data_IF_571315938274
#
_entry.id   IF_571315938274
#
_cell.length_a   1.000
_cell.length_b   1.000
_cell.length_c   1.000
_cell.angle_alpha   90.00
_cell.angle_beta   90.00
_cell.angle_gamma   90.00
#
_symmetry.space_group_name_H-M   'P 1'
#
loop_
_entity.id
_entity.type
_entity.pdbx_description
1 polymer ?
#
# COMPACT_ATOMS: atom_id res chain seq x y z
N UNK A 1 -52.42 -18.62 43.23
CA UNK A 1 -52.40 -17.69 44.55
C UNK A 1 -51.44 -17.94 45.58
N UNK A 2 -50.48 -17.46 45.94
CA UNK A 2 -50.03 -15.96 45.92
C UNK A 2 -48.46 -15.97 45.97
N UNK A 3 -48.24 -15.13 45.24
CA UNK A 3 -46.80 -14.37 44.79
C UNK A 3 -46.05 -13.83 45.97
N UNK A 4 -44.96 -13.96 46.46
CA UNK A 4 -44.06 -13.01 46.54
C UNK A 4 -42.94 -13.18 46.78
N UNK A 5 -41.91 -12.79 46.44
CA UNK A 5 -40.11 -12.77 46.66
C UNK A 5 -40.08 -11.24 46.85
N UNK A 6 -39.29 -10.82 47.77
CA UNK A 6 -38.82 -9.97 48.64
C UNK A 6 -37.08 -9.76 48.27
N UNK A 7 -36.83 -8.17 48.00
CA UNK A 7 -35.87 -7.91 48.44
C UNK A 7 -33.95 -8.36 47.97
N UNK A 8 -33.69 -7.92 47.21
CA UNK A 8 -32.65 -6.96 46.94
C UNK A 8 -30.92 -6.63 47.74
N UNK A 9 -30.27 -7.11 47.48
CA UNK A 9 -28.87 -6.60 48.27
C UNK A 9 -27.59 -6.12 46.86
N UNK A 10 -28.14 -5.28 46.20
CA UNK A 10 -27.19 -4.90 45.48
C UNK A 10 -25.80 -4.80 45.75
N UNK A 11 -24.87 -4.94 44.68
CA UNK A 11 -23.03 -5.41 44.79
C UNK A 11 -22.99 -4.43 43.73
N UNK A 12 -22.97 -3.01 43.57
CA UNK A 12 -22.11 -2.42 42.71
C UNK A 12 -20.43 -2.84 42.15
N UNK A 13 -21.03 -3.54 41.10
CA UNK A 13 -19.30 -4.30 40.42
C UNK A 13 -18.75 -2.42 39.78
N UNK A 14 -18.12 -2.33 40.09
CA UNK A 14 -16.92 -0.90 39.56
C UNK A 14 -16.89 -1.29 37.73
N UNK A 15 -17.43 -0.22 36.93
CA UNK A 15 -16.47 0.27 36.01
C UNK A 15 -15.04 0.18 35.42
N UNK A 16 -15.09 -1.47 34.28
CA UNK A 16 -14.29 -1.28 33.97
C UNK A 16 -14.68 -1.27 32.03
N UNK A 17 -14.81 -0.35 31.74
CA UNK A 17 -15.00 0.27 30.27
C UNK A 17 -14.47 0.94 29.85
N UNK A 18 -12.91 1.61 30.34
CA UNK A 18 -12.32 2.56 30.29
C UNK A 18 -10.67 1.98 29.44
N UNK A 19 -10.88 0.96 28.59
CA UNK A 19 -9.67 0.44 27.57
C UNK A 19 -9.96 0.52 26.16
N UNK A 20 -11.17 0.70 25.59
CA UNK A 20 -11.95 0.85 24.54
C UNK A 20 -11.85 2.05 23.85
N UNK A 21 -11.65 3.07 24.44
CA UNK A 21 -12.14 4.53 24.04
C UNK A 21 -10.72 5.31 23.84
N UNK A 22 -9.10 4.96 23.84
CA UNK A 22 -7.64 5.64 23.75
C UNK A 22 -7.23 5.23 22.82
N UNK A 23 -8.29 4.47 21.51
CA UNK A 23 -7.33 4.08 20.67
C UNK A 23 -7.97 4.40 19.14
N UNK A 24 -8.36 5.54 19.00
CA UNK A 24 -9.38 6.10 18.06
C UNK A 24 -9.15 7.46 18.01
N UNK A 25 -8.42 8.02 18.93
CA UNK A 25 -8.05 9.72 18.25
C UNK A 25 -6.56 10.06 17.93
N UNK A 26 -5.90 8.76 17.41
CA UNK A 26 -4.63 8.69 17.18
C UNK A 26 -4.67 8.43 15.12
N UNK A 27 -5.76 8.32 14.82
CA UNK A 27 -6.29 8.01 13.45
C UNK A 27 -4.81 8.60 12.19
N UNK A 28 -4.04 8.39 11.95
CA UNK A 28 -3.16 8.62 11.02
C UNK A 28 -3.48 8.59 9.79
N UNK A 29 -4.19 9.65 9.20
CA UNK A 29 -4.78 10.13 7.61
C UNK A 29 -4.24 10.27 6.31
N UNK A 30 -3.78 9.69 5.90
CA UNK A 30 -3.16 9.77 4.83
C UNK A 30 -3.61 10.25 3.72
N UNK A 31 -4.23 11.06 2.73
CA UNK A 31 -4.55 11.60 2.21
C UNK A 31 -4.22 11.37 0.76
N UNK A 32 -5.34 10.53 0.21
CA UNK A 32 -4.70 10.27 -1.19
C UNK A 32 -5.51 10.67 -2.17
N UNK A 33 -5.00 11.55 -3.57
CA UNK A 33 -5.47 12.20 -4.21
C UNK A 33 -6.81 11.10 -5.21
N UNK A 34 -7.96 11.89 -5.53
CA UNK A 34 -8.76 11.08 -6.33
C UNK A 34 -8.45 10.55 -7.62
N UNK A 35 -7.55 10.77 -8.17
CA UNK A 35 -7.15 10.05 -9.53
C UNK A 35 -6.36 8.67 -9.32
N UNK A 36 -5.80 9.18 -8.13
CA UNK A 36 -5.28 7.72 -7.73
C UNK A 36 -6.17 7.01 -6.76
N UNK A 37 -7.14 7.28 -6.27
CA UNK A 37 -8.22 6.81 -5.72
C UNK A 37 -8.61 5.64 -6.86
N UNK A 38 -8.92 6.52 -7.42
CA UNK A 38 -9.44 5.81 -8.78
C UNK A 38 -8.28 4.93 -9.85
N UNK A 39 -7.23 5.05 -9.99
CA UNK A 39 -6.12 3.90 -10.03
C UNK A 39 -6.70 2.78 -9.20
N UNK A 40 -6.22 2.52 -7.93
CA UNK A 40 -6.49 1.71 -7.32
C UNK A 40 -8.10 1.08 -7.10
N UNK A 41 -9.09 1.67 -7.75
CA UNK A 41 -10.53 1.20 -7.99
C UNK A 41 -9.58 0.31 -9.31
N UNK A 42 -9.65 0.41 -10.60
CA UNK A 42 -9.08 0.19 -12.01
C UNK A 42 -8.53 -0.83 -11.59
N UNK A 43 -7.06 -0.33 -10.72
CA UNK A 43 -6.17 -1.51 -10.62
C UNK A 43 -7.11 -2.95 -9.81
N UNK A 44 -7.88 -2.79 -8.70
CA UNK A 44 -8.16 -4.08 -8.06
C UNK A 44 -9.28 -4.77 -9.08
N UNK A 45 -9.59 -3.74 -10.07
CA UNK A 45 -11.07 -4.37 -10.68
C UNK A 45 -9.79 -5.23 -11.75
N UNK A 46 -8.93 -4.91 -12.60
CA UNK A 46 -7.91 -5.99 -13.69
C UNK A 46 -7.46 -7.04 -12.78
N UNK A 47 -7.15 -6.91 -11.77
CA UNK A 47 -6.52 -8.12 -11.06
C UNK A 47 -7.16 -8.92 -10.50
N UNK A 48 -8.48 -8.65 -9.55
CA UNK A 48 -9.45 -9.44 -8.76
C UNK A 48 -10.43 -9.95 -10.04
N UNK A 49 -11.33 -9.46 -11.00
CA UNK A 49 -12.05 -9.34 -11.88
C UNK A 49 -12.20 -9.87 -13.14
N UNK A 50 -11.12 -9.27 -13.50
CA UNK A 50 -10.21 -9.73 -14.95
C UNK A 50 -9.20 -10.31 -15.14
N UNK A 51 -9.02 -11.05 -14.49
CA UNK A 51 -7.55 -11.88 -14.36
C UNK A 51 -6.31 -11.53 -15.22
N UNK A 52 -6.02 -10.21 -15.20
CA UNK A 52 -5.22 -9.49 -15.76
C UNK A 52 -3.97 -8.57 -14.54
N UNK A 53 -2.71 -8.94 -15.02
CA UNK A 53 -1.39 -9.08 -14.19
C UNK A 53 -0.30 -7.76 -14.80
N UNK A 54 -0.35 -6.92 -14.00
CA UNK A 54 0.97 -6.16 -14.30
C UNK A 54 2.48 -6.77 -14.49
N UNK A 55 2.83 -6.68 -15.83
CA UNK A 55 3.64 -7.64 -16.35
C UNK A 55 5.29 -7.06 -15.64
N UNK A 56 5.75 -8.31 -15.12
CA UNK A 56 6.79 -7.90 -14.57
C UNK A 56 8.53 -8.50 -15.42
N UNK A 57 9.31 -7.74 -15.22
CA UNK A 57 9.77 -6.44 -13.90
C UNK A 57 9.16 -5.07 -14.73
N UNK A 58 8.45 -4.43 -13.85
CA UNK A 58 7.84 -3.23 -14.25
C UNK A 58 9.02 -2.26 -14.41
N UNK A 59 8.86 -1.07 -15.44
CA UNK A 59 9.42 0.23 -15.89
C UNK A 59 8.43 1.59 -16.16
N UNK A 60 8.94 2.44 -14.94
CA UNK A 60 9.30 2.05 -14.09
C UNK A 60 9.60 1.26 -13.00
N UNK A 61 10.13 1.20 -11.78
CA UNK A 61 10.31 0.56 -10.64
C UNK A 61 9.78 1.36 -9.82
N UNK A 62 9.79 0.73 -8.43
CA UNK A 62 9.76 1.41 -7.38
C UNK A 62 11.45 2.08 -7.02
N UNK A 63 12.12 1.90 -7.38
CA UNK A 63 13.58 2.08 -6.68
C UNK A 63 13.92 3.47 -8.17
N UNK A 64 13.35 3.44 -9.10
CA UNK A 64 13.26 4.34 -10.27
C UNK A 64 12.30 5.67 -9.88
N UNK A 65 11.55 5.38 -9.18
CA UNK A 65 9.87 6.29 -9.27
C UNK A 65 10.63 7.31 -7.52
N UNK A 66 11.71 5.92 -7.08
CA UNK A 66 11.58 6.93 -5.67
C UNK A 66 13.14 7.68 -5.58
N UNK A 67 14.08 7.61 -6.88
CA UNK A 67 14.93 8.09 -7.29
C UNK A 67 14.66 9.36 -7.99
N UNK A 68 13.96 9.44 -9.46
CA UNK A 68 13.20 10.35 -9.98
C UNK A 68 12.22 11.44 -9.15
N UNK A 69 12.10 11.31 -7.82
CA UNK A 69 11.04 11.78 -7.11
C UNK A 69 11.91 12.87 -6.47
N UNK A 70 13.40 11.95 -5.28
CA UNK A 70 14.55 12.61 -5.08
C UNK A 70 14.91 13.41 -5.64
N UNK A 71 15.21 13.07 -6.78
CA UNK A 71 16.18 14.20 -8.08
C UNK A 71 15.09 15.58 -8.45
N UNK A 72 13.65 14.99 -8.58
CA UNK A 72 12.59 15.95 -8.58
C UNK A 72 12.88 17.25 -7.39
N UNK A 73 12.59 16.48 -6.44
CA UNK A 73 13.10 17.57 -4.75
C UNK A 73 14.45 18.21 -4.87
N UNK A 74 15.55 17.63 -4.87
CA UNK A 74 17.20 18.19 -5.27
C UNK A 74 16.67 19.60 -5.64
N UNK A 75 16.50 19.34 -7.17
CA UNK A 75 16.21 20.76 -8.26
C UNK A 75 15.45 21.55 -7.82
N UNK A 76 14.33 21.27 -6.73
CA UNK A 76 13.08 22.30 -6.35
C UNK A 76 14.14 23.10 -4.89
N UNK A 77 14.40 22.46 -4.73
CA UNK A 77 14.34 23.13 -2.54
C UNK A 77 16.12 22.86 -2.15
N UNK A 78 17.42 22.49 -3.01
CA UNK A 78 18.44 22.62 -2.44
C UNK A 78 18.77 21.61 -1.34
N UNK A 79 17.96 22.74 -0.51
CA UNK A 79 18.84 22.05 1.07
C UNK A 79 18.07 21.03 1.79
N UNK A 80 16.95 21.03 1.61
CA UNK A 80 15.65 19.85 2.32
C UNK A 80 15.99 18.25 1.38
N UNK A 81 17.17 17.97 1.30
CA UNK A 81 16.95 16.38 0.99
C UNK A 81 17.10 15.19 1.54
N UNK A 82 17.95 15.69 2.57
CA UNK A 82 18.30 14.28 3.65
C UNK A 82 17.00 13.81 4.46
N UNK A 83 16.43 14.83 4.78
CA UNK A 83 14.73 14.39 5.59
C UNK A 83 13.92 13.42 4.63
N UNK A 84 13.94 14.23 3.43
CA UNK A 84 13.23 13.43 2.12
C UNK A 84 14.04 12.15 1.98
N UNK A 85 15.21 11.96 1.92
CA UNK A 85 16.04 10.42 1.70
C UNK A 85 15.59 9.54 2.72
N UNK A 86 15.86 9.76 3.72
CA UNK A 86 15.11 9.03 5.07
C UNK A 86 13.90 8.53 4.44
N UNK A 87 12.76 9.44 4.81
CA UNK A 87 11.97 8.96 4.29
C UNK A 87 11.42 7.94 3.39
N UNK A 88 11.96 8.14 2.27
CA UNK A 88 11.96 7.08 0.75
C UNK A 88 12.81 6.01 1.02
N UNK A 89 14.09 5.65 1.68
CA UNK A 89 14.70 4.55 1.96
C UNK A 89 13.61 4.10 2.73
N UNK A 90 12.62 4.60 4.02
CA UNK A 90 11.43 3.69 4.76
C UNK A 90 10.19 3.35 4.17
N UNK A 91 10.44 4.08 2.61
CA UNK A 91 9.33 3.58 2.17
C UNK A 91 9.73 2.30 1.32
N UNK A 92 10.75 2.52 0.82
CA UNK A 92 11.70 1.40 -0.10
C UNK A 92 11.58 0.23 0.66
N UNK A 93 12.03 0.05 2.15
CA UNK A 93 12.25 -0.67 3.31
C UNK A 93 10.94 -1.01 3.51
N UNK A 94 9.98 -0.46 3.72
CA UNK A 94 8.50 -0.92 4.17
C UNK A 94 8.24 -1.62 3.21
N UNK A 95 7.85 -1.47 1.61
CA UNK A 95 7.20 -1.82 0.58
C UNK A 95 8.21 -3.17 0.28
N UNK A 96 9.28 -3.30 0.62
CA UNK A 96 10.22 -5.09 0.46
C UNK A 96 9.39 -6.18 1.33
N UNK A 97 9.07 -5.15 2.48
CA UNK A 97 8.52 -6.42 4.05
C UNK A 97 7.27 -6.31 3.31
N UNK A 98 6.28 -5.12 3.22
CA UNK A 98 4.77 -5.57 3.07
C UNK A 98 4.57 -6.28 1.90
N UNK A 99 5.16 -6.15 0.57
CA UNK A 99 4.64 -6.90 -0.76
C UNK A 99 4.39 -7.95 -0.42
N UNK A 100 5.27 -9.31 0.06
CA UNK A 100 4.83 -10.22 -0.11
C UNK A 100 3.67 -10.58 1.14
N UNK A 101 3.32 -9.81 2.40
CA UNK A 101 2.60 -9.77 3.59
C UNK A 101 1.24 -9.27 3.36
N UNK A 102 0.30 -8.20 2.39
CA UNK A 102 -0.41 -7.55 2.34
C UNK A 102 -0.49 -6.84 1.10
N UNK A 103 0.54 -6.48 -0.09
CA UNK A 103 0.01 -5.40 -0.52
C UNK A 103 -0.29 -6.66 -1.93
N UNK A 104 0.00 -7.18 -2.27
CA UNK A 104 -0.50 -8.39 -3.08
C UNK A 104 -1.66 -9.32 -3.29
N UNK A 105 -3.16 -9.14 -4.16
CA UNK A 105 -3.82 -10.02 -4.39
C UNK A 105 -3.61 -11.72 -4.40
N UNK A 106 -4.58 -12.36 -4.31
CA UNK A 106 -4.82 -13.67 -4.34
C UNK A 106 -3.84 -14.09 -5.87
N UNK A 107 -4.31 -13.68 -6.77
CA UNK A 107 -3.90 -14.17 -8.24
C UNK A 107 -2.44 -13.79 -8.54
N UNK A 108 -2.11 -12.78 -7.61
CA UNK A 108 -0.77 -12.24 -7.99
C UNK A 108 0.77 -13.00 -7.27
N UNK A 109 0.10 -14.17 -6.34
CA UNK A 109 0.81 -14.70 -5.25
C UNK A 109 1.89 -15.64 -6.01
N UNK A 110 1.29 -15.91 -7.22
CA UNK A 110 2.24 -17.08 -8.07
C UNK A 110 2.80 -16.37 -8.71
N UNK A 111 2.84 -15.33 -9.39
CA UNK A 111 4.39 -13.64 -9.99
C UNK A 111 4.78 -13.60 -9.21
N UNK A 112 4.85 -13.56 -8.37
CA UNK A 112 5.67 -13.51 -7.19
C UNK A 112 6.65 -14.05 -6.97
N UNK A 113 6.48 -15.47 -6.76
CA UNK A 113 7.10 -16.83 -6.23
C UNK A 113 7.90 -16.77 -7.70
N UNK A 114 6.74 -16.78 -9.07
CA UNK A 114 8.31 -17.04 -9.99
C UNK A 114 9.28 -16.00 -10.11
N UNK A 115 9.02 -14.64 -9.87
CA UNK A 115 9.81 -13.77 -10.09
C UNK A 115 11.07 -13.32 -9.32
N UNK A 116 10.08 -13.16 -7.99
CA UNK A 116 11.32 -12.72 -6.34
C UNK A 116 11.88 -14.08 -6.21
N UNK A 117 13.22 -14.23 -6.18
CA UNK A 117 14.29 -15.02 -6.20
C UNK A 117 15.12 -14.68 -4.37
N UNK A 118 15.94 -15.65 -4.46
CA UNK A 118 16.79 -14.72 -2.76
C UNK A 118 17.60 -14.05 -3.80
N UNK A 119 17.71 -13.11 -2.91
CA UNK A 119 18.26 -11.54 -2.31
C UNK A 119 17.80 -10.75 -3.67
N UNK A 120 16.92 -11.06 -4.19
CA UNK A 120 16.33 -10.26 -5.04
C UNK A 120 15.04 -8.85 -4.22
N UNK A 121 15.40 -7.85 -4.11
CA UNK A 121 14.47 -6.32 -3.70
C UNK A 121 13.46 -6.38 -4.15
N UNK A 122 11.59 -6.74 -3.55
CA UNK A 122 10.92 -6.32 -4.70
C UNK A 122 10.53 -4.63 -5.25
N UNK A 123 11.28 -3.91 -4.52
CA UNK A 123 11.33 -2.71 -5.53
C UNK A 123 11.96 -2.38 -6.55
N UNK A 124 12.77 -3.18 -6.49
CA UNK A 124 13.93 -3.44 -8.03
C UNK A 124 12.70 -4.28 -9.41
N UNK A 125 12.08 -4.67 -8.94
CA UNK A 125 10.99 -5.49 -9.77
C UNK A 125 9.35 -4.82 -10.19
N UNK A 126 8.85 -4.48 -8.66
CA UNK A 126 7.41 -3.81 -8.96
C UNK A 126 7.56 -2.38 -8.96
N UNK A 127 6.40 -1.89 -9.37
CA UNK A 127 5.81 -0.33 -10.05
C UNK A 127 5.24 0.04 -9.11
N UNK A 128 4.25 1.39 -9.72
CA UNK A 128 3.67 2.55 -9.18
C UNK A 128 2.49 2.07 -8.36
N UNK A 129 1.80 0.97 -9.30
CA UNK A 129 0.74 -0.03 -8.98
C UNK A 129 0.53 -0.36 -7.50
N UNK A 130 1.66 -1.68 -7.37
CA UNK A 130 2.10 -2.00 -6.29
C UNK A 130 2.50 -1.17 -5.20
N UNK A 131 3.06 -0.08 -5.04
CA UNK A 131 3.45 1.16 -4.51
C UNK A 131 2.49 1.53 -3.96
N UNK A 132 1.28 2.03 -5.15
CA UNK A 132 0.39 2.90 -4.52
C UNK A 132 -0.43 2.20 -3.79
N UNK A 133 -0.41 1.09 -3.57
CA UNK A 133 -1.57 0.22 -2.23
C UNK A 133 -0.62 0.56 -1.10
N UNK A 134 1.05 0.51 -1.00
CA UNK A 134 1.18 0.81 0.63
C UNK A 134 0.96 1.89 1.16
N UNK A 135 0.25 3.23 0.30
CA UNK A 135 -0.38 4.28 1.25
C UNK A 135 -1.67 3.87 1.61
N UNK A 136 -2.47 2.99 1.44
CA UNK A 136 -3.56 2.62 2.08
C UNK A 136 -3.60 1.97 2.83
N UNK A 137 -2.44 1.41 3.05
CA UNK A 137 -1.65 0.45 4.48
C UNK A 137 -1.22 1.17 5.30
N UNK A 138 -0.79 2.41 4.47
CA UNK A 138 0.53 2.50 5.94
C UNK A 138 -0.10 3.62 6.94
N UNK A 139 -1.78 3.81 6.96
CA UNK A 139 -1.99 4.51 8.15
C UNK A 139 -2.69 3.64 9.48
N UNK A 140 -2.96 2.13 8.82
CA UNK A 140 -3.26 1.10 9.91
C UNK A 140 -1.58 1.15 10.79
N UNK A 141 -0.61 0.98 9.90
CA UNK A 141 0.89 0.61 10.52
C UNK A 141 1.06 1.64 11.47
N UNK A 142 1.12 3.41 10.68
CA UNK A 142 1.81 4.41 11.65
C UNK A 142 0.72 4.41 13.06
N UNK A 143 -0.50 3.66 13.00
CA UNK A 143 -1.31 3.82 14.31
C UNK A 143 -0.95 2.90 15.56
N UNK A 144 0.41 2.06 15.13
CA UNK A 144 1.00 1.34 16.03
C UNK A 144 2.03 1.72 16.73
N UNK A 145 2.46 3.23 16.37
CA UNK A 145 3.86 3.55 16.37
C UNK A 145 3.70 4.61 17.45
N UNK A 146 4.20 4.97 18.73
CA UNK A 146 4.39 6.20 18.99
C UNK A 146 5.38 7.44 18.60
N UNK A 147 4.51 7.91 17.43
CA UNK A 147 5.59 9.14 17.46
C UNK A 147 4.59 10.97 17.42
N UNK A 148 5.69 11.62 17.63
CA UNK A 148 5.25 12.77 18.14
C UNK A 148 4.56 13.64 17.21
N UNK A 149 3.39 14.20 17.42
CA UNK A 149 2.55 15.04 16.55
C UNK A 149 3.13 16.35 15.45
N UNK A 150 4.40 16.71 15.85
CA UNK A 150 4.77 17.32 15.23
C UNK A 150 5.84 16.62 14.16
N UNK A 151 6.32 15.52 14.55
CA UNK A 151 7.11 14.60 13.53
C UNK A 151 5.84 13.90 12.72
N UNK A 152 5.23 13.08 13.41
CA UNK A 152 3.69 12.80 12.23
C UNK A 152 3.64 13.72 11.22
N UNK A 153 2.86 14.77 11.29
CA UNK A 153 2.61 16.06 10.97
C UNK A 153 3.99 16.33 9.25
N UNK A 154 4.84 16.44 9.78
CA UNK A 154 5.99 16.54 8.66
C UNK A 154 6.29 15.21 7.61
N UNK A 155 5.90 14.04 8.40
CA UNK A 155 5.94 13.24 7.26
C UNK A 155 4.67 12.48 6.75
N UNK A 156 3.38 13.36 7.16
CA UNK A 156 2.29 13.25 6.63
C UNK A 156 2.12 14.28 5.09
N UNK A 157 3.04 14.92 5.65
CA UNK A 157 3.22 16.40 4.29
C UNK A 157 3.84 16.14 3.29
N UNK A 158 5.15 15.06 4.17
CA UNK A 158 6.50 14.48 2.84
C UNK A 158 5.32 13.24 2.10
N UNK A 159 4.69 12.44 3.02
CA UNK A 159 4.08 11.52 2.15
C UNK A 159 2.72 11.65 0.70
N UNK A 160 2.14 13.17 1.35
CA UNK A 160 1.35 13.54 0.55
C UNK A 160 1.72 14.41 -0.48
N UNK A 161 2.76 15.14 -0.55
CA UNK A 161 3.46 15.79 -1.57
C UNK A 161 4.35 14.53 -2.71
N UNK A 162 4.55 13.40 -2.00
CA UNK A 162 4.97 12.29 -3.41
C UNK A 162 3.66 12.08 -3.69
N UNK A 163 2.57 11.46 -3.08
CA UNK A 163 1.51 11.52 -3.60
C UNK A 163 1.17 12.56 -4.66
N UNK A 164 0.85 13.16 -4.61
CA UNK A 164 0.96 14.68 -5.91
C UNK A 164 2.14 14.75 -6.75
N UNK A 165 3.75 13.99 -6.49
CA UNK A 165 4.19 13.90 -7.42
C UNK A 165 3.42 12.79 -8.38
N UNK A 166 3.16 11.73 -7.74
CA UNK A 166 2.89 10.83 -8.19
C UNK A 166 1.73 10.75 -9.72
N UNK A 167 0.47 11.87 -8.94
CA UNK A 167 -0.42 12.05 -9.85
C UNK A 167 -0.28 12.40 -10.47
N UNK A 168 1.09 13.94 -10.68
CA UNK A 168 1.22 14.39 -11.76
C UNK A 168 2.20 14.11 -12.63
N UNK A 169 2.51 12.56 -12.47
CA UNK A 169 3.06 11.60 -13.65
C UNK A 169 2.81 10.73 -13.66
N UNK A 170 1.14 10.60 -13.33
CA UNK A 170 0.40 9.23 -13.16
C UNK A 170 0.39 8.56 -15.00
N UNK A 171 0.17 9.19 -16.16
CA UNK A 171 0.22 8.55 -17.28
C UNK A 171 1.92 7.71 -17.59
N UNK A 172 2.61 8.41 -17.21
CA UNK A 172 3.81 7.50 -17.13
C UNK A 172 4.74 6.30 -16.15
N UNK A 173 3.84 6.82 -15.18
CA UNK A 173 3.90 5.92 -13.85
C UNK A 173 3.10 4.47 -13.87
N UNK A 174 1.65 4.89 -14.24
CA UNK A 174 0.72 3.51 -13.91
C UNK A 174 -0.06 3.46 -15.21
N UNK A 175 0.48 1.98 -15.95
CA UNK A 175 -0.47 1.27 -16.63
C UNK A 175 -2.27 1.82 -16.87
N UNK A 176 -2.39 2.07 -17.96
CA UNK A 176 -3.75 2.54 -18.47
C UNK A 176 -4.82 1.03 -18.44
N UNK A 177 -4.04 0.06 -18.94
CA UNK A 177 -4.68 -1.30 -18.62
C UNK A 177 -3.22 -2.26 -18.63
N UNK A 178 -3.97 -3.58 -17.94
CA UNK A 178 -2.71 -4.86 -18.17
C UNK A 178 -3.07 -5.65 -19.20
N UNK A 179 -1.98 -6.80 -19.62
CA UNK A 179 -1.94 -7.74 -20.33
C UNK A 179 -2.81 -8.61 -19.69
N UNK A 180 -3.71 -9.21 -20.54
CA UNK A 180 -4.40 -10.51 -20.12
C UNK A 180 -3.09 -11.74 -20.03
N UNK A 181 -3.32 -12.84 -19.16
CA UNK A 181 -2.83 -14.31 -18.77
C UNK A 181 -3.17 -15.28 -20.11
N UNK A 182 -1.98 -14.58 -21.22
CA UNK A 182 -1.63 -15.76 -21.93
C UNK A 182 -1.81 -17.48 -21.39
N UNK A 183 -2.49 -17.91 -20.89
CA UNK A 183 -2.55 -19.24 -21.06
C UNK A 183 -1.55 -19.60 -22.58
N UNK A 184 -0.33 -20.22 -22.55
CA UNK A 184 0.20 -20.65 -23.95
C UNK A 184 -0.68 -21.92 -24.37
N UNK A 185 -1.25 -21.70 -25.38
CA UNK A 185 -2.19 -22.87 -26.28
C UNK A 185 -0.94 -23.65 -27.06
N UNK A 186 -1.45 -25.00 -26.08
CA UNK A 186 -0.66 -26.25 -26.18
C UNK A 186 -0.74 -26.29 -27.85
N UNK A 187 0.38 -26.08 -29.05
CA UNK A 187 0.28 -26.48 -30.18
C UNK A 187 -0.41 -27.98 -30.57
N UNK A 188 -1.45 -28.21 -30.44
CA UNK A 188 -2.12 -29.74 -31.09
C UNK A 188 -1.57 -29.69 -32.52
N UNK A 189 -0.37 -30.45 -33.16
CA UNK A 189 0.28 -31.36 -33.83
C UNK A 189 -0.39 -32.15 -34.79
N UNK A 190 -1.07 -31.74 -35.41
CA UNK A 190 -2.40 -32.61 -36.08
C UNK A 190 -1.67 -33.27 -37.55
N UNK A 191 -0.88 -34.68 -37.56
CA UNK A 191 -0.19 -34.72 -38.62
C UNK A 191 -1.33 -36.34 -39.22
N UNK A 192 -1.43 -36.13 -40.06
CA UNK A 192 -1.86 -37.46 -40.59
C UNK A 192 -2.98 -36.78 -42.46
N UNK A 193 -2.43 -36.33 -43.09
CA UNK A 193 -1.70 -37.79 -44.62
C UNK A 193 -2.95 -38.70 -44.59
#
# INVERSE_FOLDING_TARGET
MFLTATKGKKRKADSNAEKDNISMEKQVKVQIPSTLKKQLVDDWEFVTQQDKLVKLPRSPTVDDILSKYLEYRSKKDGVMTDSIGEVLKGIRCYFDKALPVMLLYKRERQQYQDVIKEDVSPSTIYGAEHLLRLFVKLPELLAYVNIEVETLTRLQQKLLDFLKFLQKNQSTFFLSAYDGSKVPESKSKGKDE
#
